data_IF_689061909763
#
_entry.id   IF_689061909763
#
_cell.length_a   1.000
_cell.length_b   1.000
_cell.length_c   1.000
_cell.angle_alpha   90.00
_cell.angle_beta   90.00
_cell.angle_gamma   90.00
#
_symmetry.space_group_name_H-M   'P 1'
#
loop_
_entity.id
_entity.type
_entity.pdbx_description
1 polymer ?
#
# COMPACT_ATOMS: atom_id res chain seq x y z
N UNK A 1 14.91 -6.30 1.14
CA UNK A 1 14.69 -4.89 0.70
C UNK A 1 13.64 -3.95 0.60
N UNK A 2 12.33 -4.10 1.10
CA UNK A 2 11.30 -2.88 1.80
C UNK A 2 11.90 -2.09 2.72
N UNK A 3 12.69 -2.71 3.92
CA UNK A 3 12.80 -1.91 4.94
C UNK A 3 14.02 -0.60 4.72
N UNK A 4 14.37 -0.68 3.46
CA UNK A 4 15.09 0.59 3.40
C UNK A 4 14.22 1.55 2.36
N UNK A 5 12.91 0.93 1.78
CA UNK A 5 12.30 2.12 1.19
C UNK A 5 10.38 2.65 1.43
N UNK A 6 10.77 3.77 2.21
CA UNK A 6 9.42 4.22 2.82
C UNK A 6 8.62 5.23 1.24
N UNK A 7 7.23 4.84 1.46
CA UNK A 7 6.48 6.06 1.10
C UNK A 7 5.34 6.59 2.03
N UNK A 8 5.49 8.25 1.76
CA UNK A 8 4.71 8.83 2.64
C UNK A 8 3.22 9.41 1.49
N UNK A 9 2.61 8.94 1.85
CA UNK A 9 1.03 8.82 1.52
C UNK A 9 0.63 10.42 1.64
N UNK A 10 -0.33 11.10 0.56
CA UNK A 10 -0.37 12.35 0.30
C UNK A 10 -1.97 12.16 1.02
N UNK A 11 -1.88 12.93 2.43
CA UNK A 11 -3.29 13.36 3.28
C UNK A 11 -4.05 13.81 2.48
N UNK A 12 -4.07 14.55 1.53
CA UNK A 12 -4.95 15.37 0.41
C UNK A 12 -5.81 14.67 -0.21
N UNK A 13 -5.49 13.32 -0.26
CA UNK A 13 -6.63 12.73 -1.64
C UNK A 13 -7.51 11.81 -0.56
N UNK A 14 -8.49 11.53 -1.30
CA UNK A 14 -9.30 11.11 -0.56
C UNK A 14 -8.98 9.64 -0.18
N UNK A 15 -8.38 8.88 -1.20
CA UNK A 15 -7.80 7.36 -0.59
C UNK A 15 -6.58 8.05 0.08
N UNK A 16 -6.10 8.75 0.42
CA UNK A 16 -4.70 9.07 1.49
C UNK A 16 -5.36 9.23 2.99
N UNK A 17 -6.60 9.84 3.09
CA UNK A 17 -7.07 9.36 3.95
C UNK A 17 -7.80 9.06 4.55
N UNK A 18 -8.20 7.99 4.03
CA UNK A 18 -8.75 6.60 3.95
C UNK A 18 -7.94 5.60 4.43
N UNK A 19 -6.33 5.73 3.85
CA UNK A 19 -5.26 4.78 4.29
C UNK A 19 -4.61 5.04 5.37
N UNK A 20 -4.87 6.51 5.71
CA UNK A 20 -4.54 7.19 7.43
C UNK A 20 -5.09 6.60 8.51
N UNK A 21 -6.51 6.74 7.89
CA UNK A 21 -7.41 5.50 9.00
C UNK A 21 -7.71 4.33 9.59
N UNK A 22 -7.36 3.62 8.08
CA UNK A 22 -7.06 2.53 8.23
C UNK A 22 -5.58 1.77 8.96
N UNK A 23 -4.24 3.03 9.02
CA UNK A 23 -3.09 2.47 9.31
C UNK A 23 -2.71 2.97 10.59
N UNK A 24 -3.23 4.41 10.95
CA UNK A 24 -2.67 5.09 11.66
C UNK A 24 -1.23 5.87 11.59
N UNK A 25 -0.97 6.26 10.18
CA UNK A 25 0.34 6.61 9.62
C UNK A 25 -0.23 6.67 8.48
N UNK A 26 0.69 7.58 7.87
CA UNK A 26 1.26 8.54 7.03
C UNK A 26 2.29 7.51 6.14
N UNK A 27 3.02 6.76 6.88
CA UNK A 27 4.49 5.92 6.12
C UNK A 27 3.92 4.68 6.28
N UNK A 28 4.56 4.44 4.93
CA UNK A 28 4.79 2.67 5.15
C UNK A 28 5.68 1.94 4.12
N UNK A 29 6.23 0.93 4.27
CA UNK A 29 7.40 0.10 3.40
C UNK A 29 6.44 -0.49 2.50
N UNK A 30 7.25 -0.20 1.31
CA UNK A 30 7.46 -0.56 0.44
C UNK A 30 7.98 -2.14 -0.32
N UNK A 31 7.67 -3.30 -0.93
CA UNK A 31 8.26 -4.08 -1.80
C UNK A 31 9.45 -3.84 -2.30
N UNK A 32 9.64 -2.34 -3.18
CA UNK A 32 10.57 -1.94 -4.20
C UNK A 32 10.35 -0.63 -4.63
N UNK A 33 11.55 0.01 -4.54
CA UNK A 33 11.10 1.60 -5.24
C UNK A 33 10.92 1.80 -6.52
N UNK A 34 10.80 0.38 -7.04
CA UNK A 34 10.19 0.89 -8.92
C UNK A 34 8.90 0.27 -8.85
N UNK A 35 8.29 1.35 -8.98
CA UNK A 35 6.92 0.92 -9.34
C UNK A 35 6.35 0.36 -10.80
N UNK A 36 5.34 -0.07 -10.16
CA UNK A 36 5.30 -1.31 -11.23
C UNK A 36 3.91 -0.68 -12.20
N UNK A 37 3.55 -1.13 -13.46
CA UNK A 37 2.04 -0.55 -14.35
C UNK A 37 0.79 -1.19 -13.64
N UNK A 38 0.17 -0.68 -13.21
CA UNK A 38 -1.04 -1.94 -12.77
C UNK A 38 -2.35 -1.08 -13.95
N UNK A 39 -3.57 -2.26 -14.41
CA UNK A 39 -4.34 -1.15 -14.25
C UNK A 39 -5.57 -0.96 -13.37
N UNK A 40 -6.18 -0.05 -13.36
CA UNK A 40 -7.19 0.18 -12.57
C UNK A 40 -8.24 0.51 -13.06
N UNK A 41 -9.57 0.12 -12.57
CA UNK A 41 -11.40 -0.35 -13.38
C UNK A 41 -11.53 0.80 -14.50
N UNK A 42 -10.93 2.20 -14.47
CA UNK A 42 -10.94 2.64 -15.55
C UNK A 42 -10.75 2.16 -17.02
N UNK A 43 -9.79 1.13 -16.81
CA UNK A 43 -8.81 0.43 -17.97
C UNK A 43 -7.81 1.69 -18.08
N UNK A 44 -7.56 2.77 -17.47
CA UNK A 44 -6.45 3.43 -17.76
C UNK A 44 -4.99 2.27 -17.12
N UNK A 45 -3.72 2.64 -17.71
CA UNK A 45 -2.36 1.85 -17.09
C UNK A 45 -1.89 3.24 -15.88
N UNK A 46 -1.64 3.09 -14.67
CA UNK A 46 -1.20 3.86 -14.04
C UNK A 46 0.20 3.34 -13.38
N UNK A 47 1.04 4.18 -12.96
CA UNK A 47 2.12 3.71 -11.67
C UNK A 47 1.74 3.69 -10.17
N UNK A 48 2.00 2.02 -10.02
CA UNK A 48 1.88 1.79 -8.54
C UNK A 48 2.91 1.41 -7.77
N UNK A 49 3.07 1.58 -6.52
CA UNK A 49 4.32 0.96 -5.60
C UNK A 49 3.41 -0.25 -4.83
N UNK A 50 3.83 -0.85 -4.25
CA UNK A 50 3.16 -2.21 -3.22
C UNK A 50 3.95 -2.18 -1.93
N UNK A 51 2.92 -2.07 -1.29
CA UNK A 51 2.92 -1.98 0.31
C UNK A 51 3.87 -3.30 0.67
N UNK A 52 4.66 -3.35 1.67
CA UNK A 52 5.42 -4.45 2.27
C UNK A 52 4.41 -5.20 3.42
N UNK A 53 3.79 -5.98 2.71
CA UNK A 53 3.06 -7.30 3.77
C UNK A 53 3.25 -7.38 4.79
N UNK A 54 4.76 -7.91 5.01
CA UNK A 54 5.61 -8.45 5.70
C UNK A 54 6.48 -7.80 6.55
N UNK A 55 6.19 -6.35 6.72
CA UNK A 55 6.08 -5.37 7.47
C UNK A 55 5.25 -4.30 8.65
N UNK A 56 4.10 -5.03 7.80
CA UNK A 56 3.04 -4.64 8.57
C UNK A 56 2.85 -5.48 9.80
N UNK A 57 1.92 -4.70 10.92
CA UNK A 57 1.73 -5.14 12.15
C UNK A 57 0.34 -6.56 12.17
N UNK A 58 0.32 -7.52 12.98
CA UNK A 58 -0.55 -8.23 12.57
C UNK A 58 -2.34 -7.07 12.87
N UNK A 59 -2.30 -6.30 13.77
CA UNK A 59 -3.54 -5.17 13.68
C UNK A 59 -3.48 -4.74 12.68
N UNK A 60 -2.36 -4.20 12.17
CA UNK A 60 -2.90 -3.11 10.78
C UNK A 60 -3.21 -3.81 9.85
N UNK A 61 -2.79 -5.09 9.29
CA UNK A 61 -3.06 -6.51 8.56
C UNK A 61 -5.08 -6.58 8.69
N UNK A 62 -5.35 -7.09 9.96
CA UNK A 62 -6.66 -7.23 10.35
C UNK A 62 -7.21 -5.78 9.98
N UNK A 63 -7.34 -4.76 10.38
CA UNK A 63 -7.51 -3.61 9.91
C UNK A 63 -7.65 -3.46 8.24
N UNK A 64 -6.88 -3.45 7.50
CA UNK A 64 -6.73 -3.87 6.22
C UNK A 64 -7.86 -4.42 5.78
N UNK A 65 -7.53 -5.67 6.48
CA UNK A 65 -8.81 -7.04 5.74
C UNK A 65 -9.65 -6.59 5.83
N UNK A 66 -10.22 -6.01 6.82
CA UNK A 66 -11.75 -4.98 7.59
C UNK A 66 -12.08 -4.18 6.50
N UNK A 67 -11.18 -3.29 6.46
CA UNK A 67 -11.63 -1.84 5.43
C UNK A 67 -11.87 -2.55 3.81
N UNK A 68 -11.04 -3.84 3.59
CA UNK A 68 -11.21 -3.86 1.91
C UNK A 68 -12.40 -4.69 1.96
N UNK A 69 -12.68 -6.08 3.04
CA UNK A 69 -13.98 -6.55 2.71
C UNK A 69 -15.44 -5.51 2.99
N UNK A 70 -15.20 -4.30 3.51
CA UNK A 70 -16.34 -3.39 3.61
C UNK A 70 -16.06 -2.97 2.23
N UNK A 71 -15.45 -2.29 1.63
CA UNK A 71 -15.20 -1.16 0.47
C UNK A 71 -15.59 -1.91 -0.81
N UNK A 72 -14.90 -2.95 -0.81
CA UNK A 72 -15.37 -3.80 -2.05
C UNK A 72 -16.73 -5.00 -2.03
N UNK A 73 -17.31 -4.89 -0.97
CA UNK A 73 -18.39 -5.82 -0.28
C UNK A 73 -17.87 -7.35 -0.61
N UNK A 74 -16.67 -7.82 0.08
CA UNK A 74 -16.54 -8.95 -0.05
C UNK A 74 -15.76 -10.00 1.39
N UNK A 75 -16.35 -11.20 1.49
CA UNK A 75 -16.31 -11.81 2.90
C UNK A 75 -14.96 -11.60 3.20
N UNK A 76 -14.30 -11.39 4.30
CA UNK A 76 -13.31 -11.31 5.37
C UNK A 76 -12.49 -12.71 4.67
N UNK A 77 -12.76 -13.95 4.82
CA UNK A 77 -12.35 -14.67 4.32
C UNK A 77 -11.57 -14.77 3.03
N UNK A 78 -12.46 -14.59 2.34
CA UNK A 78 -11.89 -14.03 0.64
C UNK A 78 -10.59 -12.99 0.57
N UNK A 79 -10.82 -11.86 1.08
CA UNK A 79 -9.72 -11.01 1.29
C UNK A 79 -8.60 -11.44 1.74
N UNK A 80 -8.76 -11.99 3.22
CA UNK A 80 -7.90 -12.59 4.08
C UNK A 80 -6.59 -13.93 3.16
N UNK A 81 -7.13 -14.75 1.92
CA UNK A 81 -6.68 -15.58 1.00
C UNK A 81 -5.71 -15.22 -0.19
N UNK A 82 -6.56 -13.57 -0.48
CA UNK A 82 -6.05 -13.49 -1.93
C UNK A 82 -5.24 -12.05 -1.38
N UNK A 83 -5.35 -11.76 -0.16
CA UNK A 83 -4.14 -10.01 0.07
C UNK A 83 -2.84 -10.30 -0.22
N UNK A 84 -1.98 -11.52 0.24
CA UNK A 84 -0.45 -11.48 -0.03
C UNK A 84 -0.56 -11.82 -1.84
N UNK A 85 -1.69 -12.41 -2.55
CA UNK A 85 -1.34 -12.83 -3.97
C UNK A 85 -1.23 -11.68 -4.81
N UNK A 86 -2.64 -10.87 -4.48
CA UNK A 86 -2.77 -9.15 -5.00
C UNK A 86 -2.18 -8.70 -4.55
N UNK A 87 -1.80 -8.52 -3.63
CA UNK A 87 -0.78 -7.05 -2.77
C UNK A 87 -1.57 -6.01 -2.67
N UNK A 88 -1.40 -5.27 -2.46
CA UNK A 88 -1.73 -3.60 -2.25
C UNK A 88 -1.09 -2.48 -2.44
N UNK A 89 -1.62 -2.52 -3.83
CA UNK A 89 -1.25 -1.05 -4.70
C UNK A 89 -1.79 0.40 -4.02
N UNK A 90 -0.52 1.00 -4.51
CA UNK A 90 0.18 2.48 -3.80
C UNK A 90 0.13 2.97 -4.95
N UNK A 91 -0.76 4.12 -5.51
CA UNK A 91 -0.91 4.60 -6.69
C UNK A 91 0.15 6.18 -7.04
N UNK A 92 1.61 6.02 -7.34
CA UNK A 92 2.81 7.14 -7.56
C UNK A 92 1.96 8.29 -7.29
N UNK A 93 0.94 8.85 -7.84
CA UNK A 93 0.14 10.43 -7.71
C UNK A 93 -0.03 10.31 -6.12
N UNK A 94 -0.61 9.78 -5.24
CA UNK A 94 -1.37 9.96 -4.22
C UNK A 94 -0.01 9.38 -2.83
N UNK A 95 1.71 9.39 -3.29
CA UNK A 95 2.53 9.27 -2.31
C UNK A 95 4.21 9.55 -3.01
N UNK A 96 4.41 10.55 -2.09
CA UNK A 96 6.24 10.25 -2.10
C UNK A 96 7.17 9.09 -1.91
N UNK A 97 8.39 8.58 -2.33
CA UNK A 97 8.71 7.99 -1.91
C UNK A 97 10.35 8.56 -1.22
N UNK A 98 10.48 7.93 0.08
CA UNK A 98 11.76 8.45 0.99
C UNK A 98 12.92 6.97 1.05
N UNK A 99 13.66 7.51 0.79
CA UNK A 99 14.85 6.20 1.14
C UNK A 99 15.69 6.85 2.53
N UNK A 100 15.76 5.37 3.04
CA UNK A 100 15.93 5.59 4.42
C UNK A 100 17.56 5.27 4.81
N UNK A 101 18.43 4.92 3.81
CA UNK A 101 19.93 4.73 3.61
C UNK A 101 20.31 4.74 2.55
N UNK A 102 20.13 6.24 1.93
CA UNK A 102 20.52 6.05 0.61
C UNK A 102 22.08 5.45 0.12
N UNK A 103 23.10 5.76 1.41
CA UNK A 103 24.53 5.33 1.39
C UNK A 103 25.05 3.70 1.15
N UNK A 104 23.87 2.91 0.96
CA UNK A 104 24.04 1.68 0.92
C UNK A 104 23.52 1.33 -1.02
N UNK A 105 23.05 2.28 -1.54
CA UNK A 105 22.49 1.94 -2.67
C UNK A 105 23.42 2.98 -4.27
N UNK A 106 24.75 4.10 -3.71
CA UNK A 106 25.35 4.36 -4.46
C UNK A 106 26.39 3.64 -4.65
#
# INVERSE_FOLDING_TARGET
MGKDFEIIINENTERGKDFIKVFGTSIVNIKSPVPKYILIPSKEKVLAYFLDLDLITKKQREALINHLSKKFNQPIDFVRENLDKMGVPILKKDCSIAIKSPQRWI
#
